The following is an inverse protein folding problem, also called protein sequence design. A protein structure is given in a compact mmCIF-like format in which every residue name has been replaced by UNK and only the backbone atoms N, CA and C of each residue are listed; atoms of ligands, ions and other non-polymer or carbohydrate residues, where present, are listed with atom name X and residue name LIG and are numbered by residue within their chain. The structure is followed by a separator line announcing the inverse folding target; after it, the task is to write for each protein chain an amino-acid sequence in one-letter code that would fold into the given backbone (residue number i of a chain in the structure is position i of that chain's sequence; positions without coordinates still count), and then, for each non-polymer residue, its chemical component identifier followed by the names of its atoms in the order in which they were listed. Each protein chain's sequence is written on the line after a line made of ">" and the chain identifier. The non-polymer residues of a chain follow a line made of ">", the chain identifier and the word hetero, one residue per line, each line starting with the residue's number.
data_IF_963016809717
#
_entry.id   IF_963016809717
#
_cell.length_a   1.000
_cell.length_b   1.000
_cell.length_c   1.000
_cell.angle_alpha   90.00
_cell.angle_beta   90.00
_cell.angle_gamma   90.00
#
_symmetry.space_group_name_H-M   'P 1'
#
loop_
_entity.id
_entity.type
_entity.pdbx_description
1 polymer ?
#
# COMPACT_ATOMS: atom_id res chain seq x y z
N UNK A 1 5.69 4.95 24.93
CA UNK A 1 4.93 6.14 24.68
C UNK A 1 5.43 6.85 23.27
N UNK A 2 6.58 7.34 23.05
CA UNK A 2 6.98 8.06 22.39
C UNK A 2 7.25 7.83 20.77
N UNK A 3 6.82 6.05 20.50
CA UNK A 3 6.66 5.47 19.37
C UNK A 3 5.30 5.53 19.09
N UNK A 4 4.52 5.73 19.85
CA UNK A 4 3.15 6.04 19.62
C UNK A 4 3.17 7.70 19.18
N UNK A 5 3.93 8.29 19.06
CA UNK A 5 4.03 9.70 18.13
C UNK A 5 3.89 9.96 17.13
N UNK A 6 5.14 8.42 16.40
CA UNK A 6 5.06 8.53 15.05
C UNK A 6 3.70 8.56 14.28
N UNK A 7 4.16 9.62 13.29
CA UNK A 7 2.90 9.08 12.19
C UNK A 7 3.14 8.34 11.24
N UNK A 8 3.18 7.58 11.20
CA UNK A 8 3.54 6.39 9.71
C UNK A 8 3.02 7.31 8.54
N UNK A 9 1.55 7.38 8.57
CA UNK A 9 1.31 7.84 7.20
C UNK A 9 1.71 9.90 6.59
N UNK A 10 2.10 11.01 7.79
CA UNK A 10 3.02 11.57 7.52
C UNK A 10 4.32 11.37 7.05
N UNK A 11 4.83 9.94 7.41
CA UNK A 11 6.36 9.85 6.75
C UNK A 11 5.68 9.09 5.59
N UNK A 12 5.11 8.61 4.89
CA UNK A 12 4.59 8.22 3.99
C UNK A 12 4.17 9.39 2.81
N UNK A 13 3.24 10.01 3.15
CA UNK A 13 3.33 11.08 2.57
C UNK A 13 4.53 11.87 2.38
N UNK A 14 5.04 12.46 3.02
CA UNK A 14 6.52 12.67 3.10
C UNK A 14 7.54 11.90 1.64
N UNK A 15 7.52 10.57 1.80
CA UNK A 15 7.90 10.15 1.11
C UNK A 15 7.32 9.92 -0.48
N UNK A 16 6.29 10.19 -0.30
CA UNK A 16 5.59 10.21 -2.02
C UNK A 16 4.99 11.88 -2.83
N UNK A 17 5.49 13.24 -1.28
CA UNK A 17 5.67 13.99 -1.94
C UNK A 17 7.20 14.33 -2.37
N UNK A 18 8.02 13.63 -2.03
CA UNK A 18 9.52 13.09 -2.59
C UNK A 18 9.57 12.91 -3.92
N UNK A 19 9.01 11.71 -3.92
CA UNK A 19 9.32 10.94 -5.21
C UNK A 19 8.61 12.04 -5.97
N UNK A 20 7.36 11.95 -6.06
CA UNK A 20 6.56 13.16 -6.99
C UNK A 20 7.76 14.37 -7.40
N UNK A 21 7.86 15.12 -6.46
CA UNK A 21 9.25 16.27 -6.99
C UNK A 21 10.39 15.58 -7.61
N UNK A 22 10.90 14.48 -7.17
CA UNK A 22 12.13 14.01 -7.92
C UNK A 22 11.64 13.88 -9.21
N UNK A 23 10.66 12.80 -9.46
CA UNK A 23 10.20 12.49 -11.09
C UNK A 23 9.78 13.75 -11.47
N UNK A 24 9.52 14.82 -11.18
CA UNK A 24 8.94 15.93 -11.72
C UNK A 24 10.54 16.79 -12.07
N UNK A 25 11.59 16.78 -11.59
CA UNK A 25 12.69 17.28 -11.69
C UNK A 25 13.64 16.58 -13.02
N UNK A 26 13.93 18.11 -13.73
CA UNK A 26 14.77 17.47 -14.84
C UNK A 26 15.78 17.40 -14.92
N UNK A 27 16.62 17.35 -13.76
CA UNK A 27 17.98 17.30 -13.23
C UNK A 27 18.14 15.75 -12.62
N UNK A 28 17.97 14.60 -13.03
CA UNK A 28 18.80 13.19 -12.85
C UNK A 28 17.54 12.97 -12.12
N UNK A 29 16.31 12.91 -11.32
CA UNK A 29 15.47 12.72 -11.07
C UNK A 29 15.85 12.77 -9.29
N UNK A 30 16.72 14.13 -9.43
CA UNK A 30 17.30 14.29 -7.85
C UNK A 30 16.71 15.46 -7.17
N UNK A 31 16.52 15.28 -5.98
CA UNK A 31 16.49 16.71 -5.16
C UNK A 31 16.87 16.87 -3.78
N UNK A 32 16.75 17.47 -3.04
CA UNK A 32 17.35 18.22 -1.72
C UNK A 32 16.41 18.94 -1.29
N UNK A 33 15.75 18.39 0.17
CA UNK A 33 15.22 19.22 1.09
C UNK A 33 15.50 18.96 2.54
N UNK A 34 15.19 19.78 3.32
CA UNK A 34 15.47 20.04 4.66
C UNK A 34 14.61 19.28 5.66
N UNK A 35 14.67 18.57 6.69
CA UNK A 35 14.09 18.47 7.76
C UNK A 35 12.80 19.60 8.43
N UNK A 36 13.35 20.31 8.38
CA UNK A 36 12.08 21.58 8.65
C UNK A 36 10.93 22.00 7.81
N UNK A 37 12.01 21.60 6.71
CA UNK A 37 10.56 22.29 5.29
C UNK A 37 9.78 21.11 5.64
N UNK A 38 10.09 19.79 5.78
CA UNK A 38 8.93 18.91 6.24
C UNK A 38 7.90 18.71 7.34
N UNK A 39 8.50 19.41 8.40
CA UNK A 39 7.94 19.74 9.63
C UNK A 39 7.65 18.42 10.11
N UNK A 40 9.00 17.39 9.89
CA UNK A 40 9.21 15.86 10.62
C UNK A 40 9.84 16.57 11.60
N UNK A 41 9.60 15.42 12.77
CA UNK A 41 11.18 15.21 13.74
C UNK A 41 11.87 14.41 13.73
N UNK A 42 13.13 14.01 14.11
CA UNK A 42 14.03 13.51 13.85
C UNK A 42 14.22 12.33 13.65
N UNK A 43 13.49 11.87 14.54
CA UNK A 43 12.69 10.16 13.89
C UNK A 43 12.09 9.47 13.15
N UNK A 44 11.23 10.62 12.50
CA UNK A 44 10.13 10.41 11.48
C UNK A 44 11.15 10.69 10.21
N UNK A 45 12.27 11.52 10.09
CA UNK A 45 13.13 12.09 9.08
C UNK A 45 13.69 10.95 8.93
N UNK A 46 14.61 10.19 9.45
CA UNK A 46 15.07 9.17 9.84
C UNK A 46 14.66 8.23 8.83
N UNK A 47 13.41 7.65 9.50
CA UNK A 47 12.32 6.74 8.91
C UNK A 47 12.27 7.29 7.62
N UNK A 48 12.03 8.37 7.26
CA UNK A 48 11.74 8.99 5.57
C UNK A 48 12.83 8.57 5.27
N UNK A 49 14.01 8.65 5.27
CA UNK A 49 15.43 8.37 4.67
C UNK A 49 15.14 7.00 4.52
N UNK A 50 15.27 5.98 5.34
CA UNK A 50 15.17 4.63 5.29
C UNK A 50 14.33 4.01 4.06
N UNK A 51 12.96 4.57 3.66
CA UNK A 51 11.87 4.67 3.00
C UNK A 51 12.14 5.04 1.74
N UNK A 52 13.02 6.01 1.48
CA UNK A 52 13.60 6.56 0.13
C UNK A 52 15.03 5.78 -0.19
N UNK A 53 15.55 5.44 0.76
CA UNK A 53 16.62 4.54 -0.25
C UNK A 53 15.99 2.96 -0.62
N UNK A 54 14.96 3.06 -0.44
CA UNK A 54 14.48 1.89 -1.35
C UNK A 54 14.22 2.03 -2.50
N UNK A 55 13.55 3.19 -2.90
CA UNK A 55 13.45 3.90 -3.87
C UNK A 55 14.44 4.65 -4.71
N UNK A 56 15.83 4.87 -3.92
CA UNK A 56 16.57 4.80 -4.73
C UNK A 56 17.97 5.67 -3.73
N UNK A 57 18.60 6.46 -4.24
CA UNK A 57 20.14 7.02 -3.01
C UNK A 57 19.66 8.07 -2.61
N UNK A 58 19.56 7.79 -1.19
CA UNK A 58 19.41 8.80 -0.41
C UNK A 58 20.49 9.21 1.02
N UNK A 59 20.79 10.51 1.12
CA UNK A 59 22.18 10.53 1.87
C UNK A 59 21.60 12.06 2.94
N UNK A 60 22.27 12.51 4.13
CA UNK A 60 22.24 13.21 4.24
C UNK A 60 23.24 14.27 4.17
N UNK A 61 23.29 15.14 3.45
CA UNK A 61 24.28 16.38 3.64
C UNK A 61 23.64 17.97 4.30
N UNK A 62 24.89 18.33 4.42
CA UNK A 62 24.32 19.90 4.82
C UNK A 62 24.14 21.09 3.94
N UNK A 63 23.62 21.38 3.69
CA UNK A 63 23.06 22.87 3.09
C UNK A 63 23.07 24.13 3.40
N UNK A 64 24.01 25.12 3.68
CA UNK A 64 23.84 26.55 4.26
C UNK A 64 23.88 26.26 5.75
N UNK A 65 24.19 25.08 6.61
CA UNK A 65 24.56 24.51 7.98
C UNK A 65 22.96 23.77 8.42
N UNK A 66 22.41 23.54 7.52
CA UNK A 66 20.82 22.82 7.45
C UNK A 66 21.37 21.55 7.20
N UNK A 67 20.64 20.28 7.97
CA UNK A 67 20.75 19.10 7.91
C UNK A 67 19.55 18.97 6.53
N UNK A 68 20.28 18.31 5.09
CA UNK A 68 19.28 18.33 4.44
C UNK A 68 19.02 16.92 3.81
N UNK A 69 18.03 16.30 3.20
CA UNK A 69 17.98 14.88 2.67
C UNK A 69 18.10 15.45 0.78
N UNK A 70 19.22 14.52 0.63
CA UNK A 70 19.46 14.51 -1.15
C UNK A 70 19.27 12.94 -1.55
N UNK A 71 18.05 13.44 -2.56
CA UNK A 71 17.33 12.17 -2.75
C UNK A 71 17.68 11.87 -4.32
N UNK A 72 18.07 10.03 -5.16
CA UNK A 72 18.28 10.38 -6.15
C UNK A 72 17.03 9.12 -6.32
N UNK A 73 16.11 9.19 -7.36
CA UNK A 73 14.96 8.29 -7.53
C UNK A 73 15.62 7.76 -8.61
N UNK A 74 15.35 6.27 -8.74
CA UNK A 74 16.13 5.05 -9.51
C UNK A 74 14.41 5.06 -9.96
N UNK A 75 14.83 3.87 -11.18
CA UNK A 75 13.67 3.68 -11.98
C UNK A 75 12.65 2.79 -11.50
N UNK A 76 12.80 2.22 -10.40
CA UNK A 76 11.51 1.63 -9.26
C UNK A 76 11.00 2.53 -8.60
N UNK A 77 11.80 3.41 -7.92
CA UNK A 77 10.98 4.89 -7.39
C UNK A 77 10.28 5.04 -8.06
N UNK A 78 10.49 5.28 -9.58
CA UNK A 78 9.54 5.89 -10.81
C UNK A 78 8.55 5.18 -11.11
N UNK A 79 8.44 4.31 -11.56
CA UNK A 79 7.43 3.15 -11.44
C UNK A 79 6.39 3.49 -10.69
N UNK A 80 6.98 3.35 -9.05
CA UNK A 80 6.37 3.35 -7.89
C UNK A 80 5.14 4.49 -7.89
N UNK A 81 5.85 5.49 -7.81
CA UNK A 81 5.14 6.94 -7.68
C UNK A 81 4.45 7.14 -8.99
N UNK A 82 4.45 6.72 -10.31
CA UNK A 82 3.13 6.62 -11.53
C UNK A 82 2.36 6.02 -10.65
N UNK A 83 2.55 4.44 -10.06
CA UNK A 83 1.13 4.15 -9.98
C UNK A 83 0.59 4.71 -8.64
N UNK A 84 1.12 5.83 -8.36
CA UNK A 84 0.06 6.50 -7.22
C UNK A 84 0.60 6.75 -6.07
N UNK A 85 2.01 5.98 -5.79
CA UNK A 85 3.13 6.03 -4.32
C UNK A 85 2.19 5.13 -3.17
N UNK A 86 2.43 5.60 -2.07
CA UNK A 86 1.97 4.99 -0.87
C UNK A 86 0.45 4.83 -0.86
N UNK A 87 0.16 6.22 -0.93
CA UNK A 87 -1.43 6.56 -0.88
C UNK A 87 -1.74 5.64 -2.06
N UNK A 88 -1.57 5.18 -2.44
CA UNK A 88 -2.80 4.36 -3.78
C UNK A 88 -2.42 2.97 -2.95
N UNK A 89 -1.02 2.56 -2.92
CA UNK A 89 -1.36 1.03 -2.22
C UNK A 89 -1.91 0.76 -0.50
N UNK A 90 -2.04 1.79 0.14
CA UNK A 90 -3.00 1.80 1.19
C UNK A 90 -4.52 1.83 1.06
N UNK A 91 -4.66 2.60 -0.41
CA UNK A 91 -6.25 2.53 -0.96
C UNK A 91 -6.34 1.41 -1.15
N UNK A 92 -5.11 0.68 -2.08
CA UNK A 92 -5.31 -0.51 -2.91
C UNK A 92 -5.19 -2.26 -1.77
N UNK A 93 -4.39 -1.79 -0.32
CA UNK A 93 -4.91 -2.44 0.66
C UNK A 93 -6.08 -2.96 1.03
N UNK A 94 -6.61 -1.47 1.49
CA UNK A 94 -8.22 -1.48 2.08
C UNK A 94 -9.15 -2.24 0.86
N UNK A 95 -8.82 -1.64 -0.28
CA UNK A 95 -9.90 -2.35 -1.01
C UNK A 95 -9.84 -3.69 -1.10
N UNK A 96 -8.44 -4.44 -0.88
CA UNK A 96 -8.48 -5.55 -0.83
C UNK A 96 -8.79 -6.73 -0.01
N UNK A 97 -8.65 -5.56 1.48
CA UNK A 97 -9.12 -6.23 2.53
C UNK A 97 -10.81 -6.42 2.73
N UNK A 98 -11.47 -5.53 1.92
CA UNK A 98 -12.61 -5.41 1.97
C UNK A 98 -13.54 -6.68 1.07
N UNK A 99 -12.70 -6.61 -0.13
CA UNK A 99 -12.90 -7.37 -1.31
C UNK A 99 -12.79 -9.15 -1.07
N UNK A 100 -11.61 -9.40 0.10
CA UNK A 100 -11.27 -10.23 0.30
C UNK A 100 -12.42 -10.87 1.64
N UNK A 101 -12.75 -9.93 2.37
CA UNK A 101 -14.00 -10.19 3.48
C UNK A 101 -15.37 -11.04 2.56
N UNK A 102 -15.66 -10.00 1.47
CA UNK A 102 -16.86 -10.08 0.51
C UNK A 102 -16.78 -11.44 -0.03
N UNK A 103 -15.33 -11.92 -0.61
CA UNK A 103 -15.20 -13.19 -1.36
C UNK A 103 -15.55 -14.12 -0.25
N UNK A 104 -14.99 -14.40 1.06
CA UNK A 104 -15.27 -14.75 1.92
C UNK A 104 -16.66 -15.42 2.32
N UNK A 105 -17.10 -14.46 2.41
CA UNK A 105 -18.93 -14.24 2.83
C UNK A 105 -19.93 -15.42 1.13
N UNK A 106 -19.04 -14.79 0.30
CA UNK A 106 -19.94 -15.04 -1.15
C UNK A 106 -19.49 -17.10 -1.18
N UNK A 107 -18.20 -16.69 -1.08
CA UNK A 107 -17.76 -18.70 -0.76
C UNK A 107 -18.70 -19.62 -0.04
N UNK A 108 -18.83 -18.79 1.11
CA UNK A 108 -19.69 -19.76 1.90
C UNK A 108 -21.24 -19.82 1.97
N UNK A 109 -21.70 -18.33 1.50
CA UNK A 109 -23.49 -18.59 1.00
C UNK A 109 -23.21 -20.04 -0.32
N UNK A 110 -22.28 -19.79 -1.62
CA UNK A 110 -22.06 -20.60 -2.50
C UNK A 110 -22.06 -21.97 -1.80
N UNK A 111 -21.55 -22.36 -1.34
CA UNK A 111 -21.14 -23.79 -0.44
C UNK A 111 -22.41 -24.65 0.44
N UNK A 112 -23.26 -23.21 1.08
CA UNK A 112 -24.33 -23.87 1.55
C UNK A 112 -24.92 -23.83 0.13
N UNK A 113 -25.25 -23.09 -1.10
CA UNK A 113 -26.18 -23.14 -2.20
C UNK A 113 -26.16 -24.40 -2.98
N UNK A 114 -24.74 -24.98 -3.27
CA UNK A 114 -24.45 -25.79 -3.65
C UNK A 114 -24.93 -27.47 -3.07
N UNK A 115 -25.01 -27.55 -1.47
CA UNK A 115 -24.96 -28.58 -0.55
C UNK A 115 -26.39 -28.89 -0.91
N UNK A 116 -27.38 -27.78 -0.54
CA UNK A 116 -28.97 -27.59 -0.96
C UNK A 116 -29.32 -28.03 -2.05
N UNK A 117 -28.42 -27.60 -3.16
CA UNK A 117 -29.09 -27.85 -4.44
C UNK A 117 -28.74 -29.51 -4.82
N UNK A 118 -27.61 -30.28 -4.20
CA UNK A 118 -27.32 -31.62 -3.98
C UNK A 118 -27.98 -32.49 -3.56
N UNK A 119 -28.76 -31.86 -2.21
CA UNK A 119 -29.73 -32.55 -1.35
C UNK A 119 -31.17 -32.91 -2.09
N UNK A 120 -31.26 -31.42 -3.04
CA UNK A 120 -32.75 -31.24 -3.54
C UNK A 120 -32.51 -32.75 -4.68
N UNK A 121 -31.35 -32.69 -5.52
CA UNK A 121 -31.56 -33.63 -6.51
C UNK A 121 -31.45 -35.02 -6.09
N UNK A 122 -30.74 -34.98 -5.25
CA UNK A 122 -30.66 -36.70 -4.36
C UNK A 122 -31.87 -36.73 -4.01
N UNK A 123 -32.69 -36.11 -3.31
CA UNK A 123 -34.21 -36.20 -2.70
C UNK A 123 -35.06 -36.67 -4.10
N UNK A 124 -34.69 -35.44 -4.88
CA UNK A 124 -35.95 -36.08 -6.26
C UNK A 124 -35.66 -37.49 -6.92
N UNK A 125 -34.51 -37.91 -6.84
CA UNK A 125 -33.67 -39.14 -7.86
C UNK A 125 -34.51 -40.35 -6.61
N UNK A 126 -34.81 -40.07 -5.44
CA UNK A 126 -35.13 -41.23 -4.93
C UNK A 126 -36.61 -41.24 -4.46
N UNK A 127 -37.38 -39.98 -4.62
CA UNK A 127 -38.84 -39.97 -4.75
C UNK A 127 -39.31 -40.54 -6.29
N UNK A 128 -38.15 -40.07 -7.47
CA UNK A 128 -38.52 -40.88 -8.73
C UNK A 128 -38.42 -42.20 -8.73
N UNK A 129 -37.30 -42.49 -8.16
CA UNK A 129 -36.99 -44.01 -7.61
C UNK A 129 -38.07 -45.20 -6.87
N UNK A 130 -38.59 -44.61 -6.06
CA UNK A 130 -39.62 -45.31 -4.69
C UNK A 130 -41.21 -44.98 -5.26
N UNK A 131 -41.54 -43.58 -6.22
CA UNK A 131 -43.00 -43.68 -6.86
C UNK A 131 -42.76 -44.77 -8.21
N UNK A 132 -41.63 -45.02 -8.90
CA UNK A 132 -41.84 -46.02 -9.52
C UNK A 132 -41.80 -47.61 -9.41
N UNK A 133 -41.76 -47.56 -8.05
CA UNK A 133 -42.04 -48.68 -7.57
C UNK A 133 -43.46 -49.37 -6.44
#
# INVERSE_FOLDING_TARGET
>A
MTSDLIDRDKIENAADEAMKSANQSRSRREIAFCREDCGLCEEEFLQLIDILRQFGTAAIGNINGRKCLIFQMNDFGAEFIAKGGFRELRMSQSISKDANKIAKRSNTISIIALLIAIASLAFTIYMNIFLKH
#
